data_IF_435677173355
#
_entry.id   IF_435677173355
#
_cell.length_a   1.000
_cell.length_b   1.000
_cell.length_c   1.000
_cell.angle_alpha   90.00
_cell.angle_beta   90.00
_cell.angle_gamma   90.00
#
_symmetry.space_group_name_H-M   'P 1'
#
loop_
_entity.id
_entity.type
_entity.pdbx_description
1 polymer ?
#
# COMPACT_ATOMS: atom_id res chain seq x y z
N UNK A 1 10.79 -12.28 10.41
CA UNK A 1 9.63 -11.99 9.31
C UNK A 1 8.22 -12.26 9.53
N UNK A 2 8.14 -13.86 9.27
CA UNK A 2 6.81 -13.99 9.58
C UNK A 2 6.28 -14.02 11.22
N UNK A 3 6.64 -14.23 12.55
CA UNK A 3 5.91 -13.95 13.41
C UNK A 3 5.28 -12.53 13.41
N UNK A 4 6.22 -11.21 12.99
CA UNK A 4 6.16 -9.72 12.40
C UNK A 4 4.85 -9.45 12.18
N UNK A 5 4.58 -10.18 11.21
CA UNK A 5 3.83 -9.95 9.86
C UNK A 5 2.55 -10.52 10.72
N UNK A 6 2.32 -11.65 11.15
CA UNK A 6 1.62 -12.81 11.59
C UNK A 6 0.56 -12.05 12.75
N UNK A 7 1.69 -10.99 14.01
CA UNK A 7 1.14 -10.53 15.22
C UNK A 7 1.15 -8.92 15.25
N UNK A 8 1.85 -8.51 14.51
CA UNK A 8 1.74 -7.02 14.65
C UNK A 8 1.22 -6.15 13.29
N UNK A 9 0.86 -7.06 12.07
CA UNK A 9 -0.18 -6.35 11.14
C UNK A 9 -1.10 -7.15 10.65
N UNK A 10 -0.78 -8.49 10.50
CA UNK A 10 -2.29 -9.07 10.52
C UNK A 10 -3.00 -9.79 11.08
N UNK A 11 -3.09 -9.28 12.70
CA UNK A 11 -3.71 -9.84 13.55
C UNK A 11 -5.13 -9.46 13.59
N UNK A 12 -6.20 -11.02 14.39
CA UNK A 12 -7.64 -10.31 14.31
C UNK A 12 -7.90 -8.56 14.98
N UNK A 13 -6.84 -8.16 15.72
CA UNK A 13 -6.72 -6.78 16.00
C UNK A 13 -7.05 -5.86 15.42
N UNK A 14 -5.66 -5.47 14.31
CA UNK A 14 -5.51 -4.82 13.11
C UNK A 14 -6.43 -5.38 11.75
N UNK A 15 -6.68 -6.27 11.75
CA UNK A 15 -7.70 -6.43 10.88
C UNK A 15 -9.14 -6.08 11.28
N UNK A 16 -9.64 -5.82 12.69
CA UNK A 16 -10.37 -4.82 13.15
C UNK A 16 -10.43 -3.65 13.16
N UNK A 17 -9.33 -3.15 13.89
CA UNK A 17 -9.32 -1.75 13.56
C UNK A 17 -9.37 -1.26 12.03
N UNK A 18 -9.24 -1.93 11.17
CA UNK A 18 -9.17 -1.36 9.81
C UNK A 18 -10.41 -1.83 9.24
N UNK A 19 -11.24 -2.10 9.95
CA UNK A 19 -12.90 -1.81 9.09
C UNK A 19 -13.47 -1.21 8.56
N UNK A 20 -13.15 -0.17 9.52
CA UNK A 20 -13.88 1.42 8.93
C UNK A 20 -13.13 1.59 7.80
N UNK A 21 -11.87 1.57 7.29
CA UNK A 21 -11.35 2.20 6.39
C UNK A 21 -11.73 1.26 5.27
N UNK A 22 -12.01 -0.28 5.61
CA UNK A 22 -12.27 -0.99 4.22
C UNK A 22 -13.64 -1.13 3.64
N UNK A 23 -14.59 -0.19 4.67
CA UNK A 23 -15.72 0.12 4.88
C UNK A 23 -15.44 1.08 3.45
N UNK A 24 -15.17 2.27 3.91
CA UNK A 24 -15.20 3.85 3.08
C UNK A 24 -14.98 3.41 1.54
N UNK A 25 -13.54 2.35 1.52
CA UNK A 25 -13.07 2.08 0.06
C UNK A 25 -14.49 1.19 -0.57
N UNK A 26 -15.11 0.19 0.24
CA UNK A 26 -15.98 -0.32 -0.89
C UNK A 26 -17.30 0.28 -0.93
N UNK A 27 -17.66 1.58 -0.11
CA UNK A 27 -19.12 2.49 -0.25
C UNK A 27 -18.64 3.15 -1.29
N UNK A 28 -17.15 3.65 -1.51
CA UNK A 28 -17.01 4.58 -2.98
C UNK A 28 -16.78 3.87 -4.15
N UNK A 29 -16.01 2.19 -4.30
CA UNK A 29 -16.61 1.12 -5.26
C UNK A 29 -18.36 1.17 -5.67
N UNK A 30 -18.97 1.03 -4.44
CA UNK A 30 -20.09 0.92 -4.59
C UNK A 30 -21.09 2.03 -5.48
N UNK A 31 -20.71 3.40 -4.76
CA UNK A 31 -20.97 4.16 -5.16
C UNK A 31 -20.78 4.58 -6.91
N UNK A 32 -19.48 4.40 -7.40
CA UNK A 32 -19.02 3.93 -8.36
C UNK A 32 -19.93 3.80 -9.73
N UNK A 33 -19.87 2.23 -9.09
CA UNK A 33 -20.64 1.48 -9.84
C UNK A 33 -22.43 2.11 -10.29
N UNK A 34 -23.15 2.40 -9.41
CA UNK A 34 -24.11 2.92 -9.31
C UNK A 34 -24.41 3.94 -10.46
N UNK A 35 -23.48 4.93 -9.80
CA UNK A 35 -22.73 6.16 -11.56
C UNK A 35 -23.14 5.41 -12.24
N UNK A 36 -22.20 4.47 -12.68
CA UNK A 36 -22.02 4.12 -13.87
C UNK A 36 -23.13 3.30 -14.69
N UNK A 37 -23.96 2.69 -14.06
CA UNK A 37 -25.19 1.99 -13.84
C UNK A 37 -26.23 2.69 -14.13
N UNK A 38 -26.40 3.66 -14.10
CA UNK A 38 -27.46 4.97 -14.55
C UNK A 38 -27.49 5.73 -15.75
N UNK A 39 -26.16 5.50 -15.91
CA UNK A 39 -25.46 5.68 -17.64
C UNK A 39 -25.36 4.10 -18.37
N UNK A 40 -25.74 3.45 -18.14
CA UNK A 40 -25.72 1.88 -19.10
C UNK A 40 -24.17 2.05 -19.81
N UNK A 41 -23.05 2.25 -18.48
CA UNK A 41 -21.46 1.96 -18.94
C UNK A 41 -21.11 0.26 -18.63
N UNK A 42 -20.33 0.08 -19.57
CA UNK A 42 -19.51 -1.46 -19.07
C UNK A 42 -18.76 -1.20 -18.37
N UNK A 43 -18.33 -1.55 -17.16
CA UNK A 43 -17.35 -1.33 -16.75
C UNK A 43 -16.94 -2.80 -16.25
N UNK A 44 -15.06 -2.65 -16.57
CA UNK A 44 -14.56 -3.49 -16.50
C UNK A 44 -13.91 -3.67 -14.54
N UNK A 45 -14.57 -4.77 -13.73
CA UNK A 45 -14.86 -5.36 -12.76
C UNK A 45 -13.18 -5.80 -12.12
N UNK A 46 -12.33 -6.29 -12.69
CA UNK A 46 -11.02 -6.67 -12.35
C UNK A 46 -10.49 -5.74 -11.99
N UNK A 47 -10.25 -4.61 -13.11
CA UNK A 47 -9.63 -3.37 -12.96
C UNK A 47 -10.25 -2.26 -12.25
N UNK A 48 -11.27 -2.04 -11.74
CA UNK A 48 -12.07 -1.49 -10.31
C UNK A 48 -11.39 -2.44 -9.26
N UNK A 49 -11.66 -3.77 -9.32
CA UNK A 49 -11.68 -4.45 -7.90
C UNK A 49 -9.81 -4.65 -8.01
N UNK A 50 -9.25 -4.44 -8.53
CA UNK A 50 -7.43 -4.44 -8.40
C UNK A 50 -7.19 -3.02 -7.74
N UNK A 51 -7.42 -1.76 -7.97
CA UNK A 51 -7.68 -0.26 -7.64
C UNK A 51 -7.78 -0.31 -6.29
N UNK A 52 -8.90 -0.90 -6.27
CA UNK A 52 -9.66 -0.82 -4.60
C UNK A 52 -9.11 -2.06 -3.52
N UNK A 53 -8.07 -2.69 -4.17
CA UNK A 53 -7.40 -3.68 -3.12
C UNK A 53 -5.70 -3.03 -3.31
N UNK A 54 -5.07 -2.30 -4.19
CA UNK A 54 -4.25 -1.70 -4.09
C UNK A 54 -4.18 -0.60 -3.12
N UNK A 55 -5.43 0.23 -3.46
CA UNK A 55 -5.82 1.49 -2.80
C UNK A 55 -5.60 1.09 -1.11
N UNK A 56 -6.78 0.14 -1.02
CA UNK A 56 -7.04 -0.52 0.22
C UNK A 56 -5.37 -1.21 1.34
N UNK A 57 -4.86 -1.48 0.32
CA UNK A 57 -3.66 -2.50 0.92
C UNK A 57 -2.61 -1.23 1.30
N UNK A 58 -2.46 -0.11 0.42
CA UNK A 58 -1.68 0.89 0.52
C UNK A 58 -1.78 2.11 2.46
N UNK A 59 -3.06 2.16 2.07
CA UNK A 59 -3.64 2.80 3.37
C UNK A 59 -3.66 1.93 4.32
N UNK A 60 -3.60 0.37 4.65
CA UNK A 60 -3.85 0.05 5.50
C UNK A 60 -2.26 -0.78 6.15
N UNK A 61 -1.36 -0.84 5.11
CA UNK A 61 0.16 -0.85 5.04
C UNK A 61 0.53 -0.31 5.87
N UNK A 62 0.65 1.30 4.70
CA UNK A 62 1.60 2.43 4.54
C UNK A 62 0.99 3.75 5.46
N UNK A 63 -0.23 3.89 5.90
CA UNK A 63 -0.62 4.79 6.48
C UNK A 63 -1.51 5.59 5.65
N UNK A 64 -1.02 5.80 4.02
CA UNK A 64 -1.82 6.52 3.20
C UNK A 64 -1.86 6.18 2.03
N UNK A 65 -2.66 6.53 0.94
CA UNK A 65 -2.75 6.15 -0.43
C UNK A 65 -1.76 6.45 -0.90
N UNK A 66 -1.48 6.15 -2.17
CA UNK A 66 -0.21 6.23 -3.21
C UNK A 66 -0.40 6.28 -4.56
N UNK A 67 -0.43 7.27 -5.37
CA UNK A 67 -0.83 7.12 -6.51
C UNK A 67 0.34 7.04 -7.29
N UNK A 68 0.08 6.58 -8.62
CA UNK A 68 0.76 5.82 -9.62
C UNK A 68 2.30 6.70 -9.53
N UNK A 69 2.27 7.82 -9.51
CA UNK A 69 3.43 8.59 -9.39
C UNK A 69 4.34 8.56 -8.62
N UNK A 70 3.69 8.25 -7.16
CA UNK A 70 4.32 8.14 -6.20
C UNK A 70 5.55 6.76 -6.07
N UNK A 71 5.57 5.92 -7.14
CA UNK A 71 6.30 5.21 -7.47
C UNK A 71 7.48 5.37 -8.56
N UNK A 72 7.12 5.98 -9.57
CA UNK A 72 8.49 6.27 -10.83
C UNK A 72 6.76 6.59 -12.39
N UNK A 73 7.73 6.67 -13.27
CA UNK A 73 6.74 6.90 -14.36
C UNK A 73 6.17 6.20 -15.01
N UNK A 74 6.19 4.47 -13.97
CA UNK A 74 5.45 3.21 -14.68
C UNK A 74 4.39 3.21 -13.97
N UNK A 75 4.17 3.69 -12.77
CA UNK A 75 3.37 3.36 -11.52
C UNK A 75 3.22 2.48 -10.71
N UNK A 76 2.36 2.80 -9.73
CA UNK A 76 2.25 1.46 -8.72
C UNK A 76 1.54 0.06 -9.29
N UNK A 77 0.19 0.66 -10.27
CA UNK A 77 -0.63 -0.06 -10.89
C UNK A 77 0.10 -0.86 -11.95
N UNK A 78 0.90 -0.63 -12.70
CA UNK A 78 1.89 -1.36 -13.61
C UNK A 78 2.84 -1.77 -13.19
N UNK A 79 3.64 -1.48 -12.07
CA UNK A 79 4.52 -2.13 -11.30
C UNK A 79 3.49 -3.44 -10.66
N UNK A 80 2.47 -3.34 -10.01
CA UNK A 80 1.78 -4.04 -9.41
C UNK A 80 1.61 -5.63 -10.48
N UNK A 81 1.56 -4.99 -12.01
CA UNK A 81 0.92 -6.03 -12.70
C UNK A 81 2.01 -6.49 -13.30
N UNK A 82 3.05 -5.96 -13.40
CA UNK A 82 4.33 -6.76 -14.24
C UNK A 82 4.73 -7.70 -12.66
N UNK A 83 4.70 -7.05 -11.80
CA UNK A 83 5.46 -8.27 -10.33
C UNK A 83 3.62 -9.67 -10.92
N UNK A 84 2.82 -9.33 -10.96
CA UNK A 84 2.05 -9.94 -10.81
C UNK A 84 1.90 -11.16 -12.41
N UNK A 85 2.26 -10.77 -13.48
CA UNK A 85 2.23 -11.71 -14.33
C UNK A 85 3.76 -12.21 -14.42
N UNK A 86 4.89 -11.66 -13.79
CA UNK A 86 5.89 -12.50 -13.29
C UNK A 86 5.68 -13.43 -12.51
N UNK A 87 4.88 -13.71 -11.55
CA UNK A 87 4.27 -14.55 -10.28
C UNK A 87 3.54 -15.50 -10.87
N UNK A 88 2.86 -15.15 -11.65
CA UNK A 88 2.25 -16.61 -12.89
C UNK A 88 2.87 -17.40 -14.00
N UNK A 89 3.55 -16.14 -14.35
CA UNK A 89 4.83 -16.95 -15.52
C UNK A 89 5.09 -18.34 -15.08
N UNK A 90 5.22 -18.89 -16.39
CA UNK A 90 5.94 -20.40 -16.09
C UNK A 90 7.86 -19.85 -16.58
N UNK A 91 8.27 -20.30 -15.16
CA UNK A 91 9.70 -19.73 -15.65
C UNK A 91 10.91 -21.46 -15.67
N UNK A 92 11.18 -21.09 -16.83
CA UNK A 92 12.25 -22.46 -16.89
C UNK A 92 13.40 -22.44 -16.27
N UNK A 93 14.01 -21.77 -15.73
CA UNK A 93 14.63 -21.80 -14.65
C UNK A 93 14.66 -22.52 -13.04
N UNK A 94 13.30 -22.44 -12.94
CA UNK A 94 13.09 -23.20 -11.55
C UNK A 94 12.28 -24.94 -11.95
N UNK A 95 12.22 -25.18 -13.33
CA UNK A 95 11.79 -26.56 -13.77
C UNK A 95 13.34 -27.62 -13.92
N UNK A 96 14.26 -26.53 -14.49
CA UNK A 96 15.43 -26.47 -14.96
C UNK A 96 16.58 -26.25 -14.34
N UNK A 97 17.15 -26.58 -13.11
CA UNK A 97 17.77 -25.58 -12.64
C UNK A 97 19.27 -25.30 -13.25
N UNK A 98 19.71 -26.18 -14.71
CA UNK A 98 20.76 -26.07 -15.34
C UNK A 98 20.88 -24.46 -16.30
N UNK A 99 19.67 -24.35 -16.47
CA UNK A 99 19.53 -22.92 -17.58
C UNK A 99 19.20 -22.02 -16.61
N UNK A 100 19.04 -22.10 -15.38
CA UNK A 100 18.59 -21.13 -14.58
C UNK A 100 19.71 -19.66 -14.45
N UNK A 101 20.75 -20.06 -14.72
CA UNK A 101 21.78 -19.19 -14.85
C UNK A 101 22.12 -18.13 -16.25
N UNK A 102 21.40 -19.01 -16.99
CA UNK A 102 21.52 -17.99 -18.75
C UNK A 102 19.51 -17.18 -18.68
N UNK A 103 19.38 -17.05 -17.55
CA UNK A 103 17.95 -16.27 -17.44
C UNK A 103 17.11 -16.14 -19.21
N UNK A 104 16.77 -17.29 -19.80
CA UNK A 104 16.40 -17.60 -21.19
C UNK A 104 14.94 -16.18 -21.58
N UNK A 105 14.33 -16.39 -20.21
CA UNK A 105 13.08 -15.45 -20.60
C UNK A 105 13.30 -14.08 -20.05
N UNK A 106 14.69 -13.63 -19.42
CA UNK A 106 14.48 -12.14 -19.14
C UNK A 106 14.19 -12.32 -17.74
N UNK A 107 12.88 -13.41 -17.15
CA UNK A 107 12.42 -13.22 -15.89
C UNK A 107 13.08 -13.05 -14.72
N UNK A 108 14.47 -13.03 -14.49
CA UNK A 108 15.16 -12.84 -13.19
C UNK A 108 16.02 -11.24 -13.67
N UNK A 109 16.33 -11.00 -15.07
CA UNK A 109 16.54 -9.45 -15.00
C UNK A 109 15.13 -8.33 -14.61
N UNK A 110 14.20 -9.20 -15.18
CA UNK A 110 12.29 -8.54 -14.77
C UNK A 110 12.79 -7.97 -13.55
N UNK A 111 12.29 -9.17 -12.69
CA UNK A 111 12.49 -9.14 -10.80
C UNK A 111 13.53 -8.63 -10.32
N UNK A 112 14.87 -8.28 -10.80
CA UNK A 112 15.64 -7.18 -10.15
C UNK A 112 15.25 -5.92 -10.67
N UNK A 113 14.59 -5.17 -11.95
CA UNK A 113 13.96 -4.35 -11.93
C UNK A 113 12.65 -4.24 -11.64
N UNK A 114 12.12 -4.86 -10.96
CA UNK A 114 10.86 -4.49 -10.06
C UNK A 114 11.28 -4.59 -8.58
N UNK A 115 12.11 -5.04 -8.54
CA UNK A 115 12.76 -5.01 -6.61
C UNK A 115 12.98 -3.79 -6.97
N UNK A 116 13.84 -3.13 -7.37
CA UNK A 116 14.65 -2.35 -7.08
C UNK A 116 13.62 -0.95 -7.55
N UNK A 117 12.66 -1.02 -7.89
CA UNK A 117 11.41 0.12 -7.88
C UNK A 117 10.78 -0.16 -6.44
N UNK A 118 10.06 -1.72 -5.91
CA UNK A 118 9.90 -1.71 -4.82
C UNK A 118 10.79 -1.51 -3.50
N UNK A 119 12.29 -1.35 -3.58
CA UNK A 119 13.14 -0.85 -2.40
C UNK A 119 13.21 0.52 -2.63
N UNK A 120 12.88 1.76 -3.22
CA UNK A 120 13.25 2.74 -3.62
C UNK A 120 11.49 3.23 -2.75
N UNK A 121 10.48 2.22 -3.08
CA UNK A 121 9.16 2.81 -2.42
C UNK A 121 9.11 2.65 -1.20
N UNK A 122 9.43 1.33 -0.71
CA UNK A 122 9.32 1.18 1.25
C UNK A 122 10.87 2.04 1.50
N UNK A 123 11.97 2.47 0.82
CA UNK A 123 12.44 3.65 1.74
C UNK A 123 11.91 4.80 1.44
N UNK A 124 11.24 5.79 0.66
CA UNK A 124 9.72 6.63 0.66
C UNK A 124 8.97 6.42 1.66
N UNK A 125 8.41 5.01 2.37
CA UNK A 125 7.28 4.97 3.18
C UNK A 125 7.80 5.05 4.32
N UNK A 126 9.49 4.83 4.49
CA UNK A 126 9.69 4.76 5.96
C UNK A 126 10.47 6.19 5.98
N UNK A 127 10.96 6.76 5.36
CA UNK A 127 11.16 8.52 5.33
C UNK A 127 10.24 9.37 5.68
N UNK A 128 9.12 9.19 5.21
CA UNK A 128 7.78 9.82 5.11
C UNK A 128 7.15 9.43 6.92
N UNK A 129 7.36 7.89 6.94
CA UNK A 129 6.87 7.60 8.18
C UNK A 129 8.37 7.98 9.27
N UNK A 130 9.38 8.24 9.05
CA UNK A 130 10.17 9.12 10.06
C UNK A 130 9.84 9.89 10.20
N UNK A 131 9.81 10.75 9.06
CA UNK A 131 9.50 12.86 9.11
C UNK A 131 8.33 12.87 9.79
N UNK A 132 7.02 12.40 9.51
CA UNK A 132 5.87 12.96 10.13
C UNK A 132 6.02 12.83 11.59
N UNK A 133 6.90 11.45 12.37
CA UNK A 133 7.06 11.36 13.41
C UNK A 133 8.23 12.21 14.43
N UNK A 134 8.79 12.78 13.87
CA UNK A 134 9.95 13.55 14.02
C UNK A 134 8.93 15.24 14.39
N UNK A 135 8.02 15.39 13.45
CA UNK A 135 7.37 16.59 13.35
C UNK A 135 6.06 16.63 14.89
N UNK A 136 5.57 15.54 14.71
CA UNK A 136 4.61 15.16 16.29
C UNK A 136 5.41 15.40 17.06
N UNK A 137 6.51 15.11 17.38
CA UNK A 137 7.40 14.69 18.40
C UNK A 137 7.76 16.38 18.73
N UNK A 138 8.18 17.14 17.59
CA UNK A 138 8.48 18.68 17.52
C UNK A 138 7.43 19.56 18.29
N UNK A 139 6.11 19.02 17.67
CA UNK A 139 5.13 19.86 17.85
C UNK A 139 4.79 19.52 19.42
N UNK A 140 4.90 18.14 19.63
CA UNK A 140 4.53 17.71 21.40
C UNK A 140 5.77 18.44 22.06
N UNK A 141 6.47 19.27 22.15
CA UNK A 141 7.06 19.24 23.07
C UNK A 141 7.38 21.20 22.78
N UNK A 142 6.78 22.05 21.63
CA UNK A 142 6.36 23.37 21.32
C UNK A 142 5.17 23.47 22.38
N UNK A 143 4.03 22.38 22.43
CA UNK A 143 3.03 22.86 23.08
C UNK A 143 3.44 22.03 24.67
N UNK A 144 4.45 21.92 25.03
CA UNK A 144 5.10 21.42 25.95
C UNK A 144 6.13 22.77 27.23
N UNK A 145 6.30 23.96 25.94
CA UNK A 145 6.84 24.74 27.22
C UNK A 145 6.21 25.77 27.48
N UNK A 146 4.73 26.48 26.88
CA UNK A 146 4.28 27.55 27.50
C UNK A 146 3.12 27.35 28.34
N UNK A 147 2.62 26.39 28.91
CA UNK A 147 0.93 25.95 29.75
C UNK A 147 1.50 25.91 30.96
N UNK A 148 2.49 27.26 31.52
CA UNK A 148 2.47 27.08 33.29
C UNK A 148 1.49 27.14 33.44
N UNK A 149 -0.10 27.30 33.07
CA UNK A 149 -1.61 27.46 33.91
C UNK A 149 -2.40 27.05 33.07
N UNK A 150 -3.10 26.69 33.96
CA UNK A 150 -4.74 25.88 33.71
C UNK A 150 -4.46 24.59 32.41
N UNK A 151 -5.54 23.69 32.59
CA UNK A 151 -6.83 23.75 33.18
C UNK A 151 -8.18 23.07 32.25
N UNK A 152 -7.79 21.39 31.95
CA UNK A 152 -8.59 21.16 31.94
C UNK A 152 -9.51 20.81 30.44
N UNK A 153 -9.50 20.15 29.72
CA UNK A 153 -10.78 19.54 28.76
C UNK A 153 -10.15 18.91 27.76
N UNK A 154 -10.72 17.90 27.12
CA UNK A 154 -10.91 17.04 26.03
C UNK A 154 -10.23 17.05 24.83
N UNK A 155 -10.03 16.15 24.14
CA UNK A 155 -9.91 14.80 24.08
C UNK A 155 -10.59 14.38 22.82
N UNK A 156 -10.17 14.11 21.65
CA UNK A 156 -10.30 14.24 20.55
C UNK A 156 -8.67 14.11 19.78
N UNK A 157 -8.32 12.72 18.43
CA UNK A 157 -9.02 12.04 17.67
C UNK A 157 -7.66 11.56 17.34
N UNK A 158 -7.49 10.21 16.86
CA UNK A 158 -8.60 8.96 17.10
C UNK A 158 -9.80 8.32 16.01
N UNK A 159 -8.74 8.23 14.79
CA UNK A 159 -9.35 7.52 13.77
C UNK A 159 -7.75 6.66 13.22
#
# INVERSE_FOLDING_TARGET
MRKVVTLELLSNLKISHFQPMRKIEIDILVDTLKSAAEIGETVDMSVRIASVTADMTCLMVFGRKYADKDLNEEGLKEVMKETMEEAAAFNLGDYFPYLRGLDLQGSARRLKKLSKIFDRFVERIIDDHVQNKKEMQQRSQDFGHDDGYYGVRRGWIRL
#
